data_IF_362375002101
#
_entry.id   IF_362375002101
#
_cell.length_a   1.000
_cell.length_b   1.000
_cell.length_c   1.000
_cell.angle_alpha   90.00
_cell.angle_beta   90.00
_cell.angle_gamma   90.00
#
_symmetry.space_group_name_H-M   'P 1'
#
loop_
_entity.id
_entity.type
_entity.pdbx_description
1 polymer ?
#
# COMPACT_ATOMS: atom_id res chain seq x y z
N UNK A 1 -17.98 14.20 -3.85
CA UNK A 1 -18.08 13.82 -5.35
C UNK A 1 -17.10 12.61 -4.09
N UNK A 2 -17.58 11.02 -3.71
CA UNK A 2 -16.99 10.51 -3.04
C UNK A 2 -16.85 8.99 -4.10
N UNK A 3 -15.86 8.38 -3.26
CA UNK A 3 -15.56 7.30 -3.84
C UNK A 3 -14.52 7.45 -5.53
N UNK A 4 -13.55 8.01 -6.02
CA UNK A 4 -12.75 7.63 -6.47
C UNK A 4 -12.29 5.97 -6.37
N UNK A 5 -13.01 4.85 -7.05
CA UNK A 5 -12.54 3.61 -7.21
C UNK A 5 -10.90 3.12 -7.45
N UNK A 6 -10.16 4.71 -7.02
CA UNK A 6 -8.41 4.51 -7.64
C UNK A 6 -7.76 3.30 -7.71
N UNK A 7 -7.94 2.52 -6.34
CA UNK A 7 -7.22 1.14 -6.27
C UNK A 7 -8.59 0.15 -5.92
N UNK A 8 -7.74 -0.78 -6.69
CA UNK A 8 -8.71 -2.27 -6.64
C UNK A 8 -7.83 -3.49 -6.24
N UNK A 9 -8.26 -4.69 -5.58
CA UNK A 9 -7.05 -5.73 -5.96
C UNK A 9 -8.54 -6.66 -7.19
N UNK A 10 -7.38 -6.67 -8.27
CA UNK A 10 -8.21 -7.09 -9.62
C UNK A 10 -7.75 -9.21 -9.05
N UNK A 11 -8.97 -9.81 -9.41
CA UNK A 11 -8.57 -11.50 -8.96
C UNK A 11 -9.33 -11.44 -7.52
N UNK A 12 -8.92 -12.90 -7.53
CA UNK A 12 -9.41 -12.96 -5.99
C UNK A 12 -8.63 -13.81 -4.86
N UNK A 13 -8.66 -13.07 -3.65
CA UNK A 13 -7.93 -13.42 -2.53
C UNK A 13 -7.36 -14.39 -2.09
N UNK A 14 -6.90 -15.17 -1.88
CA UNK A 14 -7.03 -16.79 -1.22
C UNK A 14 -5.73 -16.43 -0.25
N UNK A 15 -5.77 -15.98 1.09
CA UNK A 15 -4.50 -16.34 1.78
C UNK A 15 -4.80 -17.67 2.70
N UNK A 16 -3.48 -18.25 2.25
CA UNK A 16 -3.49 -20.03 3.23
C UNK A 16 -3.54 -19.79 4.78
N UNK A 17 -4.59 -20.51 5.47
CA UNK A 17 -5.03 -20.99 6.76
C UNK A 17 -3.66 -20.70 7.33
N UNK A 18 -2.64 -21.46 7.10
CA UNK A 18 -1.41 -21.23 7.98
C UNK A 18 -0.47 -19.86 8.00
N UNK A 19 -1.12 -18.89 7.29
CA UNK A 19 -0.57 -17.47 7.28
C UNK A 19 -1.59 -16.62 7.68
N UNK A 20 -2.74 -16.96 7.78
CA UNK A 20 -3.90 -16.00 8.71
C UNK A 20 -3.13 -15.40 9.45
N UNK A 21 -2.88 -16.41 10.50
CA UNK A 21 -2.33 -15.59 11.91
C UNK A 21 -1.32 -14.68 12.06
N UNK A 22 -0.47 -14.67 11.49
CA UNK A 22 0.93 -13.72 10.58
C UNK A 22 0.04 -12.53 9.86
N UNK A 23 -0.53 -12.68 8.85
CA UNK A 23 -1.31 -11.70 8.38
C UNK A 23 -2.14 -10.94 8.74
N UNK A 24 -2.75 -11.88 9.73
CA UNK A 24 -3.68 -10.70 10.86
C UNK A 24 -2.76 -9.89 11.58
N UNK A 25 -2.05 -10.50 12.44
CA UNK A 25 -0.80 -9.87 13.39
C UNK A 25 -0.74 -8.56 12.13
N UNK A 26 -0.01 -8.65 11.28
CA UNK A 26 0.55 -7.64 10.73
C UNK A 26 -0.80 -6.40 9.97
N UNK A 27 -1.72 -7.13 9.77
CA UNK A 27 -2.83 -5.99 9.22
C UNK A 27 -3.29 -5.33 10.76
N UNK A 28 -3.17 -5.83 11.76
CA UNK A 28 -3.54 -5.03 13.13
C UNK A 28 -2.45 -4.45 13.41
N UNK A 29 -0.81 -4.48 13.14
CA UNK A 29 0.28 -3.56 12.94
C UNK A 29 -0.03 -2.47 12.10
N UNK A 30 -0.03 -2.48 11.15
CA UNK A 30 -0.57 -1.36 10.45
C UNK A 30 -1.70 -0.38 10.67
N UNK A 31 -2.86 -1.21 11.54
CA UNK A 31 -3.87 0.00 12.14
C UNK A 31 -3.24 0.77 12.91
N UNK A 32 -2.74 -0.20 13.51
CA UNK A 32 -1.92 0.48 14.63
C UNK A 32 -0.98 1.54 14.70
N UNK A 33 -0.18 1.23 13.80
CA UNK A 33 1.13 2.27 13.22
C UNK A 33 0.27 3.59 12.91
N UNK A 34 -0.02 3.55 11.59
CA UNK A 34 -1.09 4.35 11.02
C UNK A 34 -2.07 5.16 11.59
N UNK A 35 -2.21 4.59 12.95
CA UNK A 35 -3.38 5.66 14.14
C UNK A 35 -4.75 5.52 13.55
N UNK A 36 -5.13 4.15 12.58
CA UNK A 36 -6.43 3.91 12.57
C UNK A 36 -7.48 3.05 13.74
N UNK A 37 -8.19 4.41 14.23
CA UNK A 37 -9.14 3.84 15.43
C UNK A 37 -10.44 3.79 15.22
N UNK A 38 -10.97 2.82 15.79
CA UNK A 38 -12.46 2.91 16.25
C UNK A 38 -13.18 4.16 16.93
N UNK A 39 -14.06 4.77 16.52
CA UNK A 39 -14.69 5.64 17.53
C UNK A 39 -15.85 5.08 18.57
N UNK A 40 -15.87 5.65 19.57
CA UNK A 40 -16.20 5.09 20.73
C UNK A 40 -17.44 6.05 21.68
N UNK A 41 -18.91 6.10 21.92
CA UNK A 41 -18.86 7.42 23.10
C UNK A 41 -18.81 6.96 24.23
N UNK A 42 -18.51 7.36 25.56
CA UNK A 42 -17.94 7.51 26.96
C UNK A 42 -18.45 8.37 27.63
N UNK A 43 -19.01 8.35 28.96
CA UNK A 43 -19.58 9.32 29.82
C UNK A 43 -18.00 9.49 30.66
N UNK A 44 -17.96 10.66 30.84
CA UNK A 44 -17.09 11.17 31.68
C UNK A 44 -17.48 12.25 32.26
N UNK A 45 -17.42 12.03 33.96
CA UNK A 45 -18.14 12.91 34.53
C UNK A 45 -19.52 13.43 34.27
N UNK A 46 -19.97 14.19 34.09
CA UNK A 46 -21.56 14.73 33.44
C UNK A 46 -21.63 14.65 31.64
N UNK A 47 -20.14 14.71 31.39
CA UNK A 47 -20.42 14.73 29.63
C UNK A 47 -20.14 13.81 29.15
N UNK A 48 -21.05 13.44 27.97
CA UNK A 48 -20.77 12.44 27.16
C UNK A 48 -19.43 12.89 25.72
N UNK A 49 -18.70 12.06 25.66
CA UNK A 49 -17.30 12.17 24.69
C UNK A 49 -16.87 11.52 23.63
N UNK A 50 -16.71 11.43 22.26
CA UNK A 50 -16.07 10.78 21.20
C UNK A 50 -14.49 10.22 21.94
N UNK A 51 -14.54 9.18 22.10
CA UNK A 51 -12.90 8.11 22.69
C UNK A 51 -12.23 7.53 21.32
N UNK A 52 -11.55 7.07 20.94
CA UNK A 52 -10.25 6.25 20.24
C UNK A 52 -10.27 4.98 21.13
N UNK A 53 -11.18 3.41 20.49
CA UNK A 53 -10.60 2.38 20.31
C UNK A 53 -9.86 1.87 19.45
N UNK A 54 -8.74 1.43 20.19
CA UNK A 54 -7.69 0.21 19.42
C UNK A 54 -8.70 -0.86 18.53
N UNK A 55 -8.99 -0.82 16.96
CA UNK A 55 -9.67 -1.63 16.64
C UNK A 55 -9.34 -3.23 16.90
N UNK A 56 -10.69 -3.66 17.15
CA UNK A 56 -10.80 -5.48 17.76
C UNK A 56 -11.40 -5.89 17.14
N UNK A 57 -10.99 -7.00 16.89
CA UNK A 57 -12.15 -8.32 16.21
C UNK A 57 -13.52 -8.68 17.04
N UNK A 58 -14.74 -8.46 16.53
CA UNK A 58 -16.10 -9.04 17.03
C UNK A 58 -16.00 -10.51 17.08
N UNK A 59 -17.21 -11.25 17.90
CA UNK A 59 -16.90 -12.30 17.72
C UNK A 59 -16.98 -13.36 16.48
N UNK A 60 -17.54 -12.60 15.29
CA UNK A 60 -17.65 -12.95 14.06
C UNK A 60 -16.27 -12.83 13.28
N UNK A 61 -15.14 -12.05 14.08
CA UNK A 61 -13.84 -11.99 13.67
C UNK A 61 -14.03 -10.14 12.54
N UNK A 62 -14.56 -9.48 12.95
CA UNK A 62 -14.95 -8.35 12.38
C UNK A 62 -14.64 -7.16 13.42
N UNK A 63 -13.06 -6.78 12.46
CA UNK A 63 -12.20 -5.72 13.18
C UNK A 63 -13.16 -4.55 12.11
N UNK A 64 -13.93 -3.54 13.04
CA UNK A 64 -14.11 -2.00 12.24
C UNK A 64 -13.77 -0.75 12.86
N UNK A 65 -12.96 0.03 11.96
CA UNK A 65 -12.53 1.25 12.17
C UNK A 65 -13.38 2.00 11.41
N UNK A 66 -13.19 3.42 12.12
CA UNK A 66 -13.64 4.89 11.26
C UNK A 66 -13.40 6.10 11.22
N UNK A 67 -11.73 5.82 11.91
CA UNK A 67 -11.30 7.43 12.46
C UNK A 67 -9.61 7.07 12.25
N UNK A 68 -9.26 8.29 11.50
CA UNK A 68 -7.49 8.51 11.35
C UNK A 68 -7.41 9.60 12.50
N UNK A 69 -6.23 8.94 13.18
CA UNK A 69 -5.79 9.65 14.53
C UNK A 69 -5.01 10.84 13.69
N UNK A 70 -4.09 10.72 12.82
CA UNK A 70 -3.24 11.46 11.51
C UNK A 70 -4.10 12.50 10.96
N UNK A 71 -5.06 11.95 10.06
CA UNK A 71 -5.98 12.97 9.53
C UNK A 71 -7.14 13.88 10.20
N UNK A 72 -6.88 13.79 11.48
CA UNK A 72 -8.29 13.85 12.42
C UNK A 72 -9.55 13.79 11.87
N UNK A 73 -9.76 12.61 11.61
CA UNK A 73 -11.33 12.76 10.71
C UNK A 73 -11.97 11.36 10.85
N UNK A 74 -13.07 11.73 11.08
CA UNK A 74 -13.91 10.41 11.07
C UNK A 74 -14.29 10.01 9.58
N UNK A 75 -14.62 8.44 8.85
CA UNK A 75 -14.41 8.06 7.76
C UNK A 75 -15.80 7.29 7.72
N UNK A 76 -16.14 6.52 6.84
CA UNK A 76 -17.21 6.22 6.20
C UNK A 76 -16.79 4.36 6.75
N UNK A 77 -17.94 4.02 7.62
CA UNK A 77 -17.53 2.72 8.66
C UNK A 77 -16.95 1.41 7.76
N UNK A 78 -15.45 1.87 7.99
CA UNK A 78 -14.64 0.49 7.12
C UNK A 78 -14.49 -1.05 7.94
N UNK A 79 -14.44 -2.00 7.44
CA UNK A 79 -13.92 -3.27 8.00
C UNK A 79 -13.33 -4.08 7.68
N UNK A 80 -12.56 -4.63 8.39
CA UNK A 80 -11.52 -6.15 8.08
C UNK A 80 -12.20 -7.00 8.72
N UNK A 81 -11.68 -8.87 7.66
CA UNK A 81 -12.71 -9.65 8.84
C UNK A 81 -11.41 -10.77 8.83
N UNK A 82 -10.92 -10.91 10.07
CA UNK A 82 -9.66 -11.81 10.78
C UNK A 82 -9.96 -13.58 10.01
N UNK A 83 -11.07 -13.96 9.45
CA UNK A 83 -11.30 -15.02 8.72
C UNK A 83 -10.84 -15.12 7.59
N UNK A 84 -11.62 -14.33 6.62
CA UNK A 84 -11.65 -14.03 5.53
C UNK A 84 -10.76 -13.43 4.87
N UNK A 85 -9.59 -12.66 5.54
CA UNK A 85 -8.86 -11.59 5.43
C UNK A 85 -9.39 -10.69 4.54
N UNK A 86 -10.45 -10.21 4.43
CA UNK A 86 -11.64 -9.10 3.46
C UNK A 86 -10.95 -7.92 4.40
N UNK A 87 -10.36 -6.71 2.91
CA UNK A 87 -10.92 -5.85 3.72
C UNK A 87 -12.02 -4.52 2.74
N UNK A 88 -13.14 -4.12 3.51
CA UNK A 88 -14.16 -3.43 3.13
C UNK A 88 -13.63 -1.72 3.29
N UNK A 89 -13.59 -0.92 2.65
CA UNK A 89 -12.93 0.14 2.68
C UNK A 89 -14.10 0.91 1.61
N UNK A 90 -15.00 1.62 1.61
CA UNK A 90 -16.13 2.23 0.79
C UNK A 90 -15.58 4.01 0.38
N UNK A 91 -14.48 4.52 1.97
CA UNK A 91 -14.27 5.68 1.63
C UNK A 91 -12.63 5.88 2.03
N UNK A 92 -11.65 5.24 0.91
CA UNK A 92 -10.32 5.18 1.09
C UNK A 92 -9.52 5.85 1.36
N UNK A 93 -9.98 7.34 1.28
CA UNK A 93 -9.35 8.40 1.35
C UNK A 93 -8.06 8.66 0.58
N UNK A 94 -7.00 9.90 1.00
CA UNK A 94 -5.93 10.42 0.15
C UNK A 94 -4.96 10.36 0.40
N UNK A 95 -4.68 10.28 1.86
CA UNK A 95 -3.71 10.90 2.77
C UNK A 95 -3.15 9.23 3.88
N UNK A 96 -2.85 9.68 4.44
CA UNK A 96 -2.02 8.57 6.14
C UNK A 96 -3.05 7.37 6.25
N UNK A 97 -4.74 7.87 6.06
CA UNK A 97 -5.62 6.61 6.07
C UNK A 97 -5.31 5.95 4.51
N UNK A 98 -4.99 6.13 3.36
CA UNK A 98 -5.19 5.75 2.44
C UNK A 98 -3.84 4.74 2.12
N UNK A 99 -2.75 5.67 2.06
CA UNK A 99 -1.43 4.60 3.10
C UNK A 99 -1.95 3.46 3.82
N UNK A 100 -2.51 3.58 4.66
CA UNK A 100 -2.80 1.82 5.53
C UNK A 100 -3.48 1.14 5.10
N UNK A 101 -4.87 1.68 4.43
CA UNK A 101 -5.58 1.06 3.46
C UNK A 101 -5.00 0.34 2.18
N UNK A 102 -4.01 0.80 1.42
CA UNK A 102 -3.21 0.06 0.59
C UNK A 102 -2.06 -0.60 1.08
N UNK A 103 -1.99 -0.43 2.21
CA UNK A 103 -0.75 -1.44 2.43
C UNK A 103 -1.39 -2.68 3.13
N UNK A 104 -2.82 -3.11 3.50
CA UNK A 104 -3.58 -3.82 3.91
C UNK A 104 -3.66 -4.55 2.44
N UNK A 105 -4.20 -4.04 1.60
CA UNK A 105 -4.31 -4.43 0.21
C UNK A 105 -3.20 -5.17 -0.66
N UNK A 106 -1.95 -4.52 -0.46
CA UNK A 106 -0.25 -5.03 -0.66
C UNK A 106 0.30 -6.38 -0.06
N UNK A 107 0.15 -6.23 1.34
CA UNK A 107 0.14 -7.58 2.01
C UNK A 107 -0.88 -8.70 1.38
N UNK A 108 -1.97 -8.09 0.99
CA UNK A 108 -3.33 -9.35 0.56
C UNK A 108 -2.61 -10.17 -0.84
N UNK A 109 -2.31 -9.05 -1.48
CA UNK A 109 -1.53 -9.72 -2.97
C UNK A 109 -0.47 -10.40 -2.28
N UNK A 110 0.95 -10.13 -1.51
CA UNK A 110 1.69 -10.65 -1.02
C UNK A 110 1.42 -12.18 -0.62
N UNK A 111 0.50 -12.34 0.00
CA UNK A 111 0.22 -13.38 0.86
C UNK A 111 -0.93 -14.17 0.11
N UNK A 112 -1.54 -13.58 -1.01
CA UNK A 112 -2.34 -14.59 -1.63
C UNK A 112 -1.69 -16.05 -2.41
N UNK A 113 -2.44 -16.95 -2.30
CA UNK A 113 -1.73 -17.94 -3.25
C UNK A 113 -2.31 -18.23 -4.69
N UNK A 114 -3.33 -17.67 -4.95
CA UNK A 114 -3.98 -17.23 -6.38
C UNK A 114 -3.62 -15.84 -7.15
N UNK A 115 -3.60 -15.67 -8.19
CA UNK A 115 -3.04 -14.50 -8.77
C UNK A 115 -4.10 -13.16 -8.84
N UNK A 116 -3.54 -12.70 -7.77
CA UNK A 116 -4.64 -11.26 -7.80
C UNK A 116 -3.40 -10.24 -7.72
N UNK A 117 -3.94 -8.70 -8.40
CA UNK A 117 -3.01 -7.50 -8.38
C UNK A 117 -3.48 -6.32 -7.87
N UNK A 118 -2.83 -5.88 -6.68
CA UNK A 118 -3.60 -4.49 -6.81
C UNK A 118 -3.36 -3.77 -8.10
N UNK A 119 -4.15 -3.12 -8.54
CA UNK A 119 -4.07 -2.46 -9.60
C UNK A 119 -5.08 -0.48 -9.14
N UNK A 120 -4.44 0.58 -9.79
CA UNK A 120 -4.13 2.08 -9.34
C UNK A 120 -5.01 2.23 -10.89
N UNK A 121 -6.52 2.44 -11.28
CA UNK A 121 -7.02 2.85 -12.07
C UNK A 121 -7.08 1.76 -12.84
N UNK A 122 -6.59 2.00 -14.40
CA UNK A 122 -6.11 0.67 -15.22
C UNK A 122 -4.74 -0.07 -15.30
N UNK A 123 -4.29 0.53 -14.44
CA UNK A 123 -2.04 0.23 -14.25
C UNK A 123 -1.87 -0.32 -12.99
N UNK A 124 -0.89 -1.28 -13.16
CA UNK A 124 -0.21 -1.81 -11.70
C UNK A 124 -0.56 -0.85 -10.44
N UNK A 125 -0.44 -0.82 -9.65
CA UNK A 125 0.16 0.10 -8.50
C UNK A 125 1.55 -0.56 -8.31
N UNK A 126 2.54 0.19 -7.81
CA UNK A 126 3.72 0.28 -7.18
C UNK A 126 3.51 -0.43 -6.01
N UNK A 127 4.30 -1.46 -5.80
CA UNK A 127 4.40 -1.82 -4.89
C UNK A 127 5.84 -1.71 -3.44
N UNK A 128 6.87 -1.18 -4.42
CA UNK A 128 7.84 -1.60 -3.83
C UNK A 128 8.32 -0.69 -2.77
N UNK A 129 7.89 0.69 -2.86
CA UNK A 129 8.10 1.28 -1.47
C UNK A 129 7.17 1.51 -0.15
N UNK A 130 5.83 0.52 -0.66
CA UNK A 130 5.35 -0.02 0.69
C UNK A 130 5.16 -1.29 0.96
N UNK A 131 5.88 -1.60 0.12
CA UNK A 131 6.82 -3.77 0.62
C UNK A 131 7.70 -2.75 1.93
N UNK A 132 8.76 -2.01 1.43
CA UNK A 132 9.69 -1.51 2.33
C UNK A 132 9.58 -1.01 3.81
N UNK A 133 8.24 -0.19 3.47
CA UNK A 133 7.55 0.55 4.77
C UNK A 133 7.20 -0.64 5.68
N UNK A 134 6.36 -1.51 4.88
CA UNK A 134 5.65 -3.03 5.57
C UNK A 134 6.51 -4.01 6.06
N UNK A 135 7.65 -4.33 5.55
CA UNK A 135 8.70 -4.84 5.90
C UNK A 135 9.71 -4.26 7.23
N UNK A 136 9.73 -3.26 7.39
CA UNK A 136 10.41 -2.40 8.21
C UNK A 136 9.61 -2.52 9.29
N UNK A 137 8.33 -2.03 9.41
CA UNK A 137 7.02 -2.20 10.62
C UNK A 137 6.88 -3.98 10.79
N UNK A 138 7.01 -4.34 10.15
CA UNK A 138 6.69 -6.37 10.32
C UNK A 138 7.79 -6.72 10.91
N UNK A 139 9.15 -6.47 10.44
CA UNK A 139 10.37 -7.30 10.12
C UNK A 139 10.33 -8.71 9.34
N UNK A 140 8.88 -8.47 8.79
CA UNK A 140 8.57 -9.79 7.61
C UNK A 140 9.34 -9.28 6.39
N UNK A 141 9.61 -10.56 5.35
CA UNK A 141 9.73 -10.28 3.70
C UNK A 141 8.33 -10.16 3.18
N UNK A 142 8.30 -9.47 2.09
CA UNK A 142 7.45 -9.74 1.23
C UNK A 142 7.38 -9.84 0.06
N UNK A 143 6.91 -11.03 -0.52
CA UNK A 143 7.71 -11.78 -1.51
C UNK A 143 6.01 -11.62 -2.48
N UNK A 144 6.17 -11.35 -3.90
CA UNK A 144 5.04 -10.84 -4.56
C UNK A 144 5.29 -12.01 -6.00
N UNK A 145 4.91 -13.27 -5.73
CA UNK A 145 5.09 -14.59 -6.29
C UNK A 145 4.24 -14.19 -7.92
N UNK A 146 3.53 -13.99 -8.16
CA UNK A 146 2.40 -13.91 -9.06
C UNK A 146 2.73 -12.51 -10.03
N UNK A 147 3.98 -11.75 -9.44
CA UNK A 147 4.39 -10.60 -10.26
C UNK A 147 5.31 -10.86 -11.02
N UNK A 148 6.59 -12.20 -11.03
CA UNK A 148 7.55 -12.81 -11.15
C UNK A 148 7.84 -12.61 -12.78
N UNK A 149 6.43 -12.86 -13.45
CA UNK A 149 6.59 -12.68 -15.11
C UNK A 149 5.70 -11.62 -15.75
N UNK A 150 5.50 -10.61 -16.15
CA UNK A 150 4.89 -9.41 -16.60
C UNK A 150 3.84 -10.13 -17.91
N UNK A 151 4.42 -11.15 -18.47
CA UNK A 151 3.50 -11.50 -19.57
C UNK A 151 2.61 -12.29 -19.06
N UNK A 152 2.02 -13.09 -18.37
CA UNK A 152 1.71 -13.79 -17.09
C UNK A 152 0.72 -12.91 -16.20
N UNK A 153 0.57 -11.62 -15.49
CA UNK A 153 -0.19 -10.65 -15.33
C UNK A 153 -0.74 -9.94 -16.63
N UNK A 154 -0.51 -9.60 -18.05
CA UNK A 154 -1.08 -9.30 -18.97
C UNK A 154 -2.27 -10.51 -19.06
N UNK A 155 -1.57 -11.85 -19.54
CA UNK A 155 -2.19 -12.55 -19.78
C UNK A 155 -3.32 -13.01 -18.77
N UNK A 156 -3.84 -12.37 -17.69
CA UNK A 156 -4.33 -12.97 -16.32
C UNK A 156 -5.33 -11.66 -16.37
N UNK A 157 -4.87 -9.90 -16.89
CA UNK A 157 -5.63 -9.00 -17.35
C UNK A 157 -6.46 -8.92 -18.32
N UNK A 158 -5.79 -9.33 -19.24
CA UNK A 158 -6.73 -9.71 -20.63
C UNK A 158 -8.22 -10.45 -20.79
N UNK A 159 -8.08 -11.36 -20.06
CA UNK A 159 -8.54 -12.26 -19.57
C UNK A 159 -10.21 -11.96 -18.92
N UNK A 160 -10.33 -10.43 -18.33
CA UNK A 160 -10.96 -9.84 -17.94
C UNK A 160 -11.69 -9.40 -18.40
N UNK A 161 -12.90 -8.74 -18.52
CA UNK A 161 -13.92 -7.70 -19.56
C UNK A 161 -13.33 -6.80 -18.80
N UNK A 162 -13.41 -5.79 -17.90
CA UNK A 162 -12.51 -4.62 -17.65
C UNK A 162 -11.42 -4.09 -18.06
N UNK A 163 -10.36 -5.19 -18.35
CA UNK A 163 -8.59 -5.16 -18.62
C UNK A 163 -8.65 -5.58 -19.88
N UNK A 164 -9.70 -6.29 -20.86
CA UNK A 164 -9.41 -6.81 -21.91
C UNK A 164 -8.56 -5.94 -22.95
N UNK A 165 -9.15 -4.26 -23.00
CA UNK A 165 -8.29 -3.20 -23.70
C UNK A 165 -7.69 -2.55 -22.85
N UNK A 166 -6.91 -3.29 -21.87
CA UNK A 166 -5.88 -2.19 -20.99
C UNK A 166 -4.83 -2.19 -22.21
N UNK A 167 -4.02 -1.00 -21.82
CA UNK A 167 -3.22 -0.75 -22.72
C UNK A 167 -1.32 -1.26 -22.34
N UNK A 168 -0.86 -1.39 -22.82
CA UNK A 168 0.63 -2.90 -22.02
C UNK A 168 1.91 -1.67 -21.84
N UNK A 169 1.19 0.29 -22.49
CA UNK A 169 1.87 1.50 -22.02
C UNK A 169 1.48 1.73 -20.76
N UNK A 170 0.40 1.57 -20.02
CA UNK A 170 0.46 1.84 -19.02
C UNK A 170 0.54 1.07 -17.76
N UNK A 171 0.72 -0.37 -18.32
CA UNK A 171 1.63 -1.18 -17.54
C UNK A 171 2.73 -1.25 -17.21
N UNK A 172 3.17 -0.53 -19.01
CA UNK A 172 5.08 -0.40 -18.42
C UNK A 172 5.38 0.69 -17.69
N UNK A 173 4.87 1.84 -17.58
CA UNK A 173 5.45 2.87 -17.11
C UNK A 173 5.37 2.69 -15.44
N UNK A 174 5.03 1.47 -14.56
CA UNK A 174 4.61 1.49 -13.37
C UNK A 174 5.48 0.29 -13.17
N UNK A 175 5.85 -0.47 -13.89
CA UNK A 175 6.94 -1.51 -13.76
C UNK A 175 8.47 -1.09 -13.49
N UNK A 176 8.73 -0.09 -13.83
CA UNK A 176 10.26 0.63 -13.85
C UNK A 176 10.27 0.79 -12.17
N UNK A 177 9.29 1.27 -11.68
CA UNK A 177 9.62 1.93 -9.86
C UNK A 177 9.93 0.64 -9.00
N UNK A 178 9.26 -0.78 -9.00
CA UNK A 178 8.81 -1.98 -8.19
C UNK A 178 10.36 -2.76 -8.06
N UNK A 179 10.71 -3.28 -6.90
CA UNK A 179 11.00 -4.37 -6.75
C UNK A 179 10.98 -5.54 -7.23
N UNK A 180 10.66 -5.80 -8.26
CA UNK A 180 10.25 -7.30 -9.20
C UNK A 180 11.75 -7.06 -9.99
N UNK A 181 12.22 -8.36 -10.10
CA UNK A 181 13.05 -8.52 -11.16
C UNK A 181 12.70 -8.77 -12.03
N UNK A 182 13.07 -7.66 -12.61
CA UNK A 182 12.42 -7.83 -14.95
C UNK A 182 13.61 -8.01 -15.12
N UNK A 183 13.64 -9.37 -16.28
CA UNK A 183 14.58 -9.41 -17.46
C UNK A 183 14.44 -8.56 -18.52
N UNK A 184 15.34 -8.40 -19.42
CA UNK A 184 15.37 -8.01 -20.45
C UNK A 184 14.30 -8.83 -21.60
N UNK A 185 14.68 -10.30 -21.39
CA UNK A 185 13.35 -10.81 -21.96
C UNK A 185 12.17 -10.24 -21.57
N UNK A 186 11.73 -10.35 -20.24
CA UNK A 186 10.39 -9.41 -20.07
C UNK A 186 9.83 -8.50 -21.05
N UNK A 187 11.18 -7.42 -21.12
CA UNK A 187 10.95 -6.29 -21.74
C UNK A 187 10.67 -6.52 -23.20
N UNK A 188 11.49 -7.44 -24.05
CA UNK A 188 11.01 -7.92 -25.49
C UNK A 188 9.59 -8.95 -25.64
N UNK A 189 9.44 -9.40 -24.76
CA UNK A 189 8.11 -9.91 -24.84
C UNK A 189 7.15 -8.85 -24.76
N UNK A 190 7.28 -7.98 -24.06
CA UNK A 190 6.13 -7.05 -23.59
C UNK A 190 5.71 -6.33 -25.31
N UNK A 191 7.42 -6.11 -25.63
CA UNK A 191 7.28 -5.28 -27.30
C UNK A 191 6.65 -6.31 -28.39
N UNK A 192 7.07 -7.31 -28.31
CA UNK A 192 6.27 -8.13 -29.48
C UNK A 192 5.51 -8.53 -29.39
N UNK A 193 4.73 -8.92 -28.77
CA UNK A 193 3.09 -8.33 -27.94
C UNK A 193 2.31 -6.88 -28.53
N UNK A 194 3.17 -5.48 -28.48
CA UNK A 194 2.22 -4.54 -28.99
C UNK A 194 2.83 -3.88 -30.13
N UNK A 195 3.99 -4.27 -30.25
CA UNK A 195 4.42 -3.62 -31.56
C UNK A 195 4.93 -4.71 -32.59
N UNK A 196 3.47 -5.84 -32.64
CA UNK A 196 3.34 -6.14 -34.40
C UNK A 196 4.11 -5.46 -35.33
N UNK A 197 5.13 -5.60 -36.11
CA UNK A 197 5.81 -4.66 -37.05
C UNK A 197 5.06 -4.04 -37.75
N UNK A 198 4.43 -2.67 -37.50
CA UNK A 198 3.76 -2.02 -38.43
C UNK A 198 4.99 -1.24 -39.83
N UNK A 199 4.77 -1.79 -41.02
CA UNK A 199 5.17 -1.16 -42.40
C UNK A 199 6.32 -1.03 -42.58
N UNK A 200 6.96 -0.50 -41.64
CA UNK A 200 8.37 -0.20 -41.59
C UNK A 200 9.26 -1.37 -41.70
N UNK A 201 9.14 -2.57 -41.95
CA UNK A 201 10.15 -3.68 -42.06
C UNK A 201 11.60 -3.59 -42.84
N UNK A 202 12.42 -4.12 -41.96
CA UNK A 202 13.56 -4.08 -42.30
C UNK A 202 13.80 -4.03 -44.22
N UNK A 203 14.70 -3.49 -45.31
CA UNK A 203 15.36 -3.48 -46.40
C UNK A 203 16.16 -4.76 -46.78
N UNK A 204 16.50 -5.70 -45.38
CA UNK A 204 17.02 -6.88 -45.75
C UNK A 204 16.40 -7.90 -45.15
N UNK A 205 15.86 -8.76 -45.26
CA UNK A 205 15.43 -9.79 -45.06
C UNK A 205 16.46 -11.30 -44.68
N UNK A 206 16.46 -12.27 -43.63
CA UNK A 206 17.18 -13.58 -43.65
C UNK A 206 16.97 -14.15 -44.62
N UNK A 207 18.24 -14.78 -45.41
CA UNK A 207 18.05 -15.53 -46.65
C UNK A 207 18.94 -16.65 -46.77
N UNK A 208 19.62 -16.70 -45.50
CA UNK A 208 20.46 -18.05 -45.17
C UNK A 208 19.27 -19.40 -44.78
N UNK A 209 20.27 -20.08 -44.72
CA UNK A 209 19.77 -21.92 -44.33
C UNK A 209 19.70 -22.34 -43.01
N UNK A 210 18.80 -23.12 -42.16
CA UNK A 210 18.39 -23.32 -41.18
C UNK A 210 19.80 -23.31 -40.22
N UNK A 211 20.64 -24.28 -40.69
CA UNK A 211 22.40 -23.95 -40.16
C UNK A 211 22.68 -22.57 -39.38
N UNK A 212 22.42 -21.31 -40.35
CA UNK A 212 22.68 -20.59 -40.10
C UNK A 212 21.90 -19.50 -39.38
N UNK A 213 20.84 -19.65 -39.10
CA UNK A 213 19.97 -19.06 -38.23
C UNK A 213 20.69 -19.01 -36.66
N UNK A 214 21.33 -19.58 -36.12
CA UNK A 214 22.61 -19.56 -35.14
C UNK A 214 23.04 -17.66 -35.25
N UNK A 215 23.72 -17.31 -35.76
CA UNK A 215 24.58 -16.72 -37.03
C UNK A 215 24.08 -15.19 -36.86
N UNK A 216 22.26 -14.82 -37.12
CA UNK A 216 21.73 -14.44 -37.41
C UNK A 216 20.78 -13.19 -36.09
N UNK A 217 20.63 -12.48 -36.21
CA UNK A 217 19.61 -11.56 -35.57
C UNK A 217 18.72 -11.84 -35.33
N UNK A 218 17.72 -11.57 -34.24
CA UNK A 218 16.51 -11.67 -33.60
C UNK A 218 15.45 -11.13 -34.91
N UNK A 219 15.53 -10.25 -35.50
CA UNK A 219 15.08 -8.80 -36.44
C UNK A 219 14.92 -9.60 -37.59
N UNK A 220 16.47 -10.01 -37.96
CA UNK A 220 16.40 -10.97 -39.49
C UNK A 220 15.88 -12.18 -39.69
N UNK A 221 15.41 -12.96 -38.72
CA UNK A 221 14.72 -13.85 -38.03
C UNK A 221 13.12 -13.75 -38.11
N UNK A 222 12.84 -12.59 -38.29
CA UNK A 222 11.11 -12.09 -37.59
C UNK A 222 10.32 -12.14 -39.34
N UNK A 223 10.62 -11.78 -40.00
CA UNK A 223 10.19 -11.95 -41.70
C UNK A 223 10.40 -13.17 -41.98
N UNK A 224 12.00 -13.98 -42.12
CA UNK A 224 11.83 -15.19 -41.86
C UNK A 224 11.27 -16.36 -42.15
N UNK A 225 10.50 -15.93 -40.62
CA UNK A 225 9.51 -17.32 -39.54
C UNK A 225 8.53 -16.12 -40.27
N UNK A 226 7.58 -15.55 -40.28
CA UNK A 226 6.67 -15.01 -40.82
C UNK A 226 6.16 -15.71 -42.00
N UNK A 227 7.17 -15.96 -43.01
CA UNK A 227 7.51 -16.39 -44.11
C UNK A 227 7.33 -17.40 -44.54
N UNK A 228 8.07 -18.35 -43.63
CA UNK A 228 7.59 -20.01 -43.54
C UNK A 228 6.79 -20.62 -42.95
N UNK A 229 6.26 -19.81 -42.21
CA UNK A 229 4.83 -19.73 -41.54
C UNK A 229 3.98 -19.27 -42.54
N UNK A 230 3.89 -18.34 -43.67
CA UNK A 230 2.58 -18.42 -44.78
C UNK A 230 2.79 -19.67 -45.66
N UNK A 231 4.09 -19.54 -46.22
CA UNK A 231 4.25 -20.83 -47.09
C UNK A 231 3.78 -22.22 -46.52
N UNK A 232 3.67 -22.45 -45.40
CA UNK A 232 3.35 -23.58 -44.74
C UNK A 232 2.01 -23.57 -44.40
N UNK A 233 1.15 -22.26 -43.92
CA UNK A 233 -0.59 -22.47 -44.13
C UNK A 233 -0.89 -22.35 -45.43
N UNK A 234 -0.59 -22.21 -46.54
CA UNK A 234 -0.94 -22.44 -47.91
C UNK A 234 -1.30 -23.27 -48.38
N UNK A 235 -0.33 -24.59 -48.15
CA UNK A 235 -0.42 -25.87 -48.30
C UNK A 235 -1.02 -26.94 -47.48
N UNK A 236 -0.49 -26.52 -46.34
CA UNK A 236 -0.81 -27.12 -44.82
C UNK A 236 -1.77 -26.64 -43.78
N UNK A 237 -1.66 -27.57 -42.88
CA UNK A 237 -3.24 -27.08 -41.77
C UNK A 237 -2.60 -26.61 -40.48
N UNK A 238 -3.56 -25.49 -40.52
CA UNK A 238 -3.38 -24.49 -39.18
C UNK A 238 -3.46 -25.11 -37.65
N UNK A 239 -4.56 -26.16 -37.65
CA UNK A 239 -4.34 -27.18 -36.44
C UNK A 239 -3.48 -27.82 -36.21
N UNK A 240 -2.87 -28.53 -37.24
CA UNK A 240 -1.23 -29.04 -37.31
C UNK A 240 -0.54 -28.28 -36.74
N UNK A 241 -0.06 -26.98 -37.22
CA UNK A 241 0.48 -25.92 -36.83
C UNK A 241 0.14 -25.47 -35.77
N UNK A 242 -0.59 -25.09 -34.86
CA UNK A 242 -1.31 -24.92 -33.46
C UNK A 242 -0.92 -26.14 -32.76
N UNK A 243 -1.10 -26.98 -32.87
CA UNK A 243 -0.55 -28.32 -31.79
C UNK A 243 0.49 -28.23 -31.66
N UNK A 244 1.43 -28.27 -33.00
CA UNK A 244 2.93 -27.91 -32.71
C UNK A 244 3.53 -27.13 -31.83
N UNK A 245 2.72 -25.41 -31.90
CA UNK A 245 3.21 -24.35 -31.46
C UNK A 245 2.96 -24.31 -29.99
N UNK A 246 1.58 -25.51 -29.26
CA UNK A 246 1.03 -25.63 -28.30
C UNK A 246 2.13 -26.65 -27.61
N UNK A 247 2.57 -27.69 -27.88
CA UNK A 247 3.73 -28.27 -27.46
C UNK A 247 5.14 -27.70 -27.42
N UNK A 248 5.38 -27.11 -28.48
CA UNK A 248 6.73 -26.35 -28.47
C UNK A 248 7.05 -25.29 -27.95
N UNK A 249 6.14 -24.18 -27.31
CA UNK A 249 5.96 -23.72 -26.31
C UNK A 249 5.81 -23.80 -24.79
N UNK A 250 5.18 -24.71 -24.84
CA UNK A 250 5.21 -25.51 -23.52
C UNK A 250 6.30 -26.17 -23.10
N UNK A 251 7.20 -26.99 -24.10
CA UNK A 251 8.33 -27.37 -24.12
C UNK A 251 9.51 -26.65 -23.10
N UNK A 252 10.55 -27.62 -22.56
CA UNK A 252 11.78 -26.90 -22.22
C UNK A 252 12.89 -26.94 -22.97
N UNK A 253 14.17 -26.36 -22.42
CA UNK A 253 15.20 -26.21 -23.18
C UNK A 253 15.83 -27.65 -24.15
N UNK A 254 15.80 -28.73 -23.56
CA UNK A 254 15.93 -30.03 -24.25
C UNK A 254 15.07 -30.71 -24.81
N UNK A 255 13.91 -29.99 -24.73
CA UNK A 255 12.60 -30.66 -25.67
C UNK A 255 12.58 -29.91 -26.76
N UNK A 256 12.48 -28.74 -26.57
CA UNK A 256 12.72 -27.70 -27.70
C UNK A 256 14.19 -27.56 -28.78
N UNK A 257 15.21 -28.31 -28.58
CA UNK A 257 16.26 -29.03 -29.41
C UNK A 257 16.11 -30.09 -29.74
N UNK A 258 15.42 -31.07 -29.37
CA UNK A 258 15.08 -32.35 -29.86
C UNK A 258 13.96 -31.94 -31.39
N UNK A 259 12.94 -30.94 -31.35
CA UNK A 259 11.93 -30.53 -32.16
C UNK A 259 12.85 -29.67 -33.39
N UNK A 260 14.26 -28.97 -32.90
CA UNK A 260 14.96 -28.66 -33.66
C UNK A 260 15.82 -29.38 -34.81
N UNK A 261 15.61 -30.57 -34.37
CA UNK A 261 16.49 -31.69 -34.98
C UNK A 261 15.59 -32.32 -36.36
N UNK A 262 13.86 -31.77 -36.30
CA UNK A 262 12.93 -32.14 -37.61
C UNK A 262 13.72 -31.27 -38.63
N UNK A 263 13.67 -31.84 -40.08
CA UNK A 263 13.50 -31.38 -41.12
C UNK A 263 12.25 -30.37 -41.87
N UNK A 264 12.29 -29.37 -42.40
CA UNK A 264 11.32 -28.52 -42.95
C UNK A 264 10.93 -27.13 -41.89
N UNK A 265 9.90 -26.69 -42.06
CA UNK A 265 9.05 -25.53 -41.10
C UNK A 265 9.24 -25.83 -39.57
N UNK A 266 8.20 -27.50 -39.49
CA UNK A 266 8.79 -27.39 -37.59
C UNK A 266 9.85 -27.13 -37.46
N UNK A 267 11.16 -27.63 -38.05
CA UNK A 267 12.49 -27.82 -37.34
C UNK A 267 12.89 -26.38 -37.39
N UNK A 268 12.38 -25.31 -38.66
CA UNK A 268 13.32 -24.40 -38.49
C UNK A 268 12.78 -23.12 -37.35
N UNK A 269 10.88 -23.56 -36.91
CA UNK A 269 10.37 -22.60 -35.68
C UNK A 269 10.92 -23.12 -34.68
N UNK A 270 11.46 -24.64 -34.20
CA UNK A 270 12.13 -25.30 -33.20
C UNK A 270 13.43 -24.16 -33.25
N UNK A 271 14.17 -24.15 -34.11
CA UNK A 271 15.63 -23.68 -33.74
C UNK A 271 15.77 -22.36 -33.57
N UNK A 272 14.89 -21.24 -34.16
CA UNK A 272 14.35 -20.34 -33.85
C UNK A 272 13.69 -20.24 -32.56
N UNK A 273 13.22 -20.95 -31.98
CA UNK A 273 12.86 -20.79 -30.35
C UNK A 273 14.13 -20.71 -29.28
N UNK A 274 14.98 -21.79 -29.46
CA UNK A 274 16.22 -22.10 -29.19
C UNK A 274 16.77 -20.57 -28.34
N UNK A 275 16.03 -19.53 -29.06
CA UNK A 275 17.12 -17.96 -28.94
C UNK A 275 16.00 -17.04 -28.44
N UNK A 276 14.87 -17.31 -29.38
CA UNK A 276 13.78 -16.35 -29.28
C UNK A 276 12.67 -16.48 -28.22
N UNK A 277 12.10 -15.63 -27.19
CA UNK A 277 11.21 -15.80 -26.42
C UNK A 277 10.06 -15.89 -27.16
N UNK A 278 8.86 -16.55 -26.44
CA UNK A 278 7.82 -17.60 -26.89
C UNK A 278 6.41 -16.56 -27.58
N UNK A 279 6.78 -15.52 -27.16
CA UNK A 279 5.96 -13.78 -27.47
C UNK A 279 6.59 -14.11 -29.11
N UNK A 280 7.45 -13.78 -28.79
CA UNK A 280 8.08 -13.90 -30.46
C UNK A 280 7.68 -14.52 -31.78
N UNK A 281 7.51 -15.74 -31.23
CA UNK A 281 7.22 -17.06 -32.22
C UNK A 281 5.48 -16.67 -32.59
N UNK A 282 4.86 -16.16 -30.90
CA UNK A 282 3.19 -16.21 -31.36
C UNK A 282 3.07 -14.99 -32.15
N UNK A 283 4.16 -14.11 -31.86
CA UNK A 283 3.79 -12.48 -32.93
C UNK A 283 3.70 -12.95 -34.05
N UNK A 284 4.90 -13.97 -34.63
CA UNK A 284 4.87 -14.11 -36.11
C UNK A 284 4.03 -15.21 -36.66
N UNK A 285 3.51 -16.33 -36.04
CA UNK A 285 2.16 -16.86 -36.45
C UNK A 285 0.86 -15.90 -36.02
N UNK A 286 0.57 -15.22 -35.04
CA UNK A 286 -0.60 -14.33 -35.18
C UNK A 286 -0.99 -14.12 -36.71
N UNK A 287 0.70 -13.10 -37.03
CA UNK A 287 0.51 -12.12 -38.65
C UNK A 287 0.57 -13.26 -39.49
N UNK A 288 0.84 -14.16 -39.72
CA UNK A 288 1.50 -15.17 -40.65
C UNK A 288 -0.13 -15.72 -40.73
N UNK A 289 -1.09 -15.89 -39.88
CA UNK A 289 -2.90 -16.49 -39.75
C UNK A 289 -3.57 -15.03 -39.81
N UNK A 290 -3.00 -13.77 -39.87
CA UNK A 290 -3.98 -12.59 -39.47
C UNK A 290 -4.95 -12.88 -38.48
N UNK A 291 -4.90 -13.91 -37.42
CA UNK A 291 -5.36 -13.69 -36.37
C UNK A 291 -4.81 -12.55 -35.30
N UNK A 292 -5.36 -12.11 -33.85
CA UNK A 292 -5.08 -10.99 -33.16
C UNK A 292 -4.26 -11.93 -31.97
N UNK A 293 -3.35 -11.53 -31.47
CA UNK A 293 -2.06 -12.15 -30.69
C UNK A 293 -2.49 -12.94 -29.51
N UNK A 294 -3.69 -12.00 -29.05
CA UNK A 294 -4.18 -12.62 -28.00
C UNK A 294 -5.15 -13.48 -28.14
N UNK A 295 -5.98 -13.80 -28.97
CA UNK A 295 -6.61 -14.68 -29.19
C UNK A 295 -6.45 -15.82 -30.04
N UNK A 296 -4.88 -15.76 -30.67
CA UNK A 296 -4.25 -17.04 -30.45
C UNK A 296 -3.40 -17.22 -29.29
N UNK A 297 -3.21 -16.84 -28.62
CA UNK A 297 -2.11 -16.81 -27.23
C UNK A 297 -3.28 -17.95 -26.21
N UNK A 298 -4.61 -16.79 -26.32
CA UNK A 298 -5.07 -18.07 -25.01
C UNK A 298 -6.07 -19.50 -26.17
N UNK A 299 -6.14 -19.49 -26.62
CA UNK A 299 -6.46 -21.08 -27.88
C UNK A 299 -5.22 -21.88 -27.60
N UNK A 300 -4.02 -21.42 -27.46
CA UNK A 300 -2.37 -22.21 -27.05
C UNK A 300 -2.75 -23.03 -25.49
N UNK A 301 -3.45 -22.35 -24.93
CA UNK A 301 -3.67 -22.63 -23.78
C UNK A 301 -2.58 -23.04 -22.80
N UNK A 302 -1.37 -21.91 -22.83
CA UNK A 302 -0.09 -22.66 -22.37
C UNK A 302 0.06 -21.33 -21.60
N UNK A 303 1.44 -21.25 -20.67
CA UNK A 303 1.95 -20.01 -19.88
C UNK A 303 3.02 -19.85 -21.10
N UNK A 304 3.76 -20.53 -21.78
CA UNK A 304 4.76 -20.40 -22.93
C UNK A 304 6.29 -20.30 -21.73
N UNK A 305 7.34 -21.29 -22.19
CA UNK A 305 8.27 -21.03 -21.87
C UNK A 305 9.38 -19.60 -21.61
N UNK A 306 9.95 -19.91 -20.42
CA UNK A 306 11.13 -18.66 -20.54
C UNK A 306 12.57 -18.85 -21.16
N UNK A 307 12.75 -18.00 -21.93
CA UNK A 307 14.29 -17.78 -22.11
C UNK A 307 15.33 -17.48 -21.19
N UNK A 308 16.27 -18.68 -20.90
CA UNK A 308 16.92 -18.11 -19.48
C UNK A 308 18.09 -17.04 -20.15
N UNK A 309 18.09 -16.28 -21.32
CA UNK A 309 19.27 -15.57 -21.38
C UNK A 309 20.01 -14.95 -20.38
N UNK A 310 20.90 -15.54 -19.76
CA UNK A 310 21.89 -14.77 -18.97
C UNK A 310 22.72 -13.62 -19.32
N UNK A 311 22.04 -12.40 -19.34
CA UNK A 311 23.43 -11.72 -19.05
C UNK A 311 22.73 -10.23 -18.77
N UNK A 312 23.37 -9.72 -17.03
CA UNK A 312 23.19 -8.42 -16.94
C UNK A 312 22.50 -8.62 -15.88
N UNK A 313 22.77 -9.41 -14.49
CA UNK A 313 22.25 -9.00 -12.98
C UNK A 313 23.24 -8.71 -12.56
N UNK A 314 24.48 -9.28 -12.06
CA UNK A 314 25.23 -8.63 -11.21
C UNK A 314 25.19 -6.97 -10.73
N UNK A 315 24.70 -6.04 -11.33
CA UNK A 315 24.39 -4.86 -10.55
C UNK A 315 22.98 -4.35 -9.96
N UNK A 316 22.30 -5.04 -10.23
CA UNK A 316 20.83 -5.12 -9.88
C UNK A 316 20.22 -5.49 -8.31
N UNK A 317 21.08 -6.40 -8.07
CA UNK A 317 21.33 -7.51 -7.09
C UNK A 317 21.70 -6.81 -5.63
N UNK A 318 22.31 -5.61 -5.51
CA UNK A 318 22.70 -4.28 -4.36
C UNK A 318 21.83 -3.37 -3.86
N UNK A 319 20.53 -3.39 -4.63
CA UNK A 319 19.69 -2.40 -4.58
C UNK A 319 19.09 -3.09 -3.09
N UNK A 320 19.10 -4.01 -2.60
CA UNK A 320 18.57 -4.54 -1.25
C UNK A 320 19.21 -4.08 -0.21
N UNK A 321 20.48 -3.73 0.02
CA UNK A 321 21.40 -3.45 1.06
C UNK A 321 20.83 -1.89 1.30
N UNK A 322 20.27 -0.87 1.05
CA UNK A 322 19.98 0.24 1.65
C UNK A 322 18.48 0.80 1.25
N UNK A 323 17.96 -0.48 1.45
CA UNK A 323 16.37 0.48 2.44
C UNK A 323 16.60 1.15 3.68
N UNK A 324 16.94 2.38 4.02
CA UNK A 324 16.94 3.33 4.89
C UNK A 324 15.53 3.47 5.70
N UNK A 325 15.70 2.87 7.28
CA UNK A 325 14.76 3.17 8.06
C UNK A 325 14.42 4.56 7.99
N UNK A 326 13.32 4.80 7.52
CA UNK A 326 12.83 5.66 7.60
C UNK A 326 11.52 6.13 9.39
N UNK A 327 12.02 7.07 9.90
CA UNK A 327 10.93 7.20 11.16
C UNK A 327 9.66 7.72 10.42
N UNK A 328 8.64 7.18 10.72
CA UNK A 328 6.79 6.81 10.51
C UNK A 328 6.47 8.51 9.97
N UNK A 329 7.21 9.58 10.74
CA UNK A 329 6.99 10.91 10.76
C UNK A 329 7.36 11.24 9.46
N UNK A 330 8.50 11.05 9.46
CA UNK A 330 9.03 11.25 8.59
C UNK A 330 8.24 10.90 6.60
N UNK A 331 7.99 9.52 7.06
CA UNK A 331 7.11 9.33 5.90
C UNK A 331 5.91 10.34 5.37
N UNK A 332 5.26 10.83 6.51
CA UNK A 332 4.37 11.64 6.60
C UNK A 332 4.29 12.87 6.25
N UNK A 333 5.74 13.58 6.10
CA UNK A 333 6.34 15.10 5.88
C UNK A 333 5.67 15.27 7.46
N UNK A 334 5.85 15.04 8.45
CA UNK A 334 5.71 16.34 9.44
C UNK A 334 7.27 16.71 10.13
N UNK A 335 6.72 17.51 10.73
CA UNK A 335 8.29 18.24 11.29
C UNK A 335 8.09 17.78 12.64
N UNK A 336 7.30 17.19 13.66
CA UNK A 336 7.55 16.95 14.70
C UNK A 336 6.72 15.98 15.29
N UNK A 337 6.41 15.21 16.46
CA UNK A 337 6.12 14.29 17.51
C UNK A 337 4.65 14.78 18.48
N UNK A 338 5.08 16.48 18.31
CA UNK A 338 4.17 17.18 19.09
C UNK A 338 2.98 16.36 19.79
N UNK A 339 1.62 15.87 18.45
CA UNK A 339 0.62 15.89 19.09
C UNK A 339 0.89 13.91 19.52
N UNK A 340 1.95 13.38 19.32
CA UNK A 340 1.97 12.05 19.45
C UNK A 340 2.64 11.36 20.05
N UNK A 341 3.04 12.02 21.21
CA UNK A 341 3.60 11.22 22.32
C UNK A 341 3.47 9.97 23.26
N UNK A 342 2.05 9.69 23.08
CA UNK A 342 1.68 8.17 23.66
C UNK A 342 2.21 6.98 22.73
N UNK A 343 2.96 7.47 21.33
CA UNK A 343 3.69 6.53 21.28
C UNK A 343 5.16 6.32 20.92
N UNK A 344 5.95 7.66 21.39
CA UNK A 344 7.03 7.44 21.84
C UNK A 344 7.58 9.04 22.04
N UNK A 345 8.69 9.74 22.47
CA UNK A 345 9.66 10.85 22.76
C UNK A 345 10.64 11.29 21.66
N UNK A 346 10.03 11.26 20.29
CA UNK A 346 10.70 11.38 19.12
C UNK A 346 11.67 12.55 19.18
N UNK A 347 10.99 13.16 17.93
CA UNK A 347 11.39 15.00 18.08
C UNK A 347 10.36 15.82 18.18
N UNK A 348 10.57 16.25 19.20
CA UNK A 348 9.72 17.49 19.56
C UNK A 348 10.41 18.92 19.42
N UNK A 349 9.04 19.71 19.34
CA UNK A 349 8.98 21.27 18.69
C UNK A 349 9.80 22.15 19.94
N UNK A 350 10.40 23.14 19.62
CA UNK A 350 10.59 24.13 20.86
C UNK A 350 9.65 24.03 21.72
N UNK A 351 8.67 25.06 21.25
CA UNK A 351 7.34 25.38 21.65
C UNK A 351 7.08 24.21 22.32
N UNK A 352 6.62 23.12 21.93
CA UNK A 352 6.11 21.88 23.09
C UNK A 352 6.84 21.95 24.39
N UNK A 353 8.59 21.90 24.09
CA UNK A 353 9.23 21.38 25.37
C UNK A 353 9.04 22.93 26.09
N UNK A 354 8.97 24.23 25.71
CA UNK A 354 9.12 25.38 26.49
C UNK A 354 7.62 25.20 27.06
N UNK A 355 6.63 24.63 26.84
CA UNK A 355 5.20 24.91 27.30
C UNK A 355 5.55 23.41 28.12
N UNK A 356 5.98 22.72 27.99
CA UNK A 356 6.17 21.13 29.11
C UNK A 356 7.28 21.97 30.52
N UNK A 357 7.43 22.73 30.15
CA UNK A 357 8.44 23.52 30.74
C UNK A 357 7.69 24.32 32.03
N UNK A 358 7.12 25.42 31.48
CA UNK A 358 5.59 25.76 32.23
C UNK A 358 5.17 24.79 32.82
N UNK A 359 4.41 23.91 32.33
CA UNK A 359 3.38 22.96 33.27
C UNK A 359 4.31 22.37 34.33
N UNK A 360 5.66 22.09 34.02
CA UNK A 360 6.20 22.10 35.50
C UNK A 360 6.49 22.53 36.64
N UNK A 361 6.44 23.88 36.44
CA UNK A 361 6.46 24.97 36.85
C UNK A 361 4.98 25.23 37.77
N UNK A 362 4.02 25.66 37.05
CA UNK A 362 2.60 25.75 36.91
C UNK A 362 2.51 24.75 38.32
N UNK A 363 2.35 23.58 38.09
CA UNK A 363 2.18 22.41 38.86
C UNK A 363 2.50 22.30 40.66
N UNK A 364 3.81 22.99 40.33
CA UNK A 364 4.68 22.72 42.02
C UNK A 364 3.60 24.37 42.43
N UNK A 365 3.38 25.48 41.75
CA UNK A 365 2.60 26.47 42.29
C UNK A 365 0.60 26.36 42.96
N UNK A 366 0.21 25.76 41.78
CA UNK A 366 -0.87 25.55 42.05
C UNK A 366 -2.11 24.82 42.91
N UNK A 367 -2.57 25.26 43.97
CA UNK A 367 -3.44 24.96 44.95
C UNK A 367 -4.28 24.01 44.51
N UNK A 368 -5.26 22.73 45.01
CA UNK A 368 -5.62 22.21 44.70
C UNK A 368 -6.95 23.04 45.87
N UNK A 369 -8.54 23.67 44.66
CA UNK A 369 -9.77 23.25 45.73
C UNK A 369 -10.41 22.19 46.43
N UNK A 370 -10.65 22.43 47.84
CA UNK A 370 -11.42 21.26 48.53
C UNK A 370 -12.03 20.84 47.94
N UNK A 371 -12.95 20.96 47.48
CA UNK A 371 -14.27 20.07 46.27
C UNK A 371 -13.53 20.19 44.55
N UNK A 372 -12.48 19.80 44.60
CA UNK A 372 -12.22 19.25 43.53
C UNK A 372 -12.65 18.41 42.41
N UNK A 373 -13.54 18.30 41.89
CA UNK A 373 -14.19 17.03 40.57
C UNK A 373 -13.68 16.79 39.52
N UNK A 374 -12.16 16.11 39.84
CA UNK A 374 -11.31 15.58 38.71
C UNK A 374 -11.67 15.29 37.42
N UNK A 375 -12.86 14.31 37.77
CA UNK A 375 -13.20 13.55 36.64
C UNK A 375 -14.61 14.12 35.65
N UNK A 376 -15.12 15.26 36.29
CA UNK A 376 -16.15 16.38 35.93
C UNK A 376 -15.06 17.32 35.50
N UNK A 377 -13.83 17.73 35.76
CA UNK A 377 -13.05 18.57 35.27
C UNK A 377 -12.62 18.27 33.46
N UNK A 378 -11.79 17.10 34.04
CA UNK A 378 -11.58 16.01 32.60
C UNK A 378 -12.47 15.86 31.62
N UNK A 379 -13.85 15.69 32.29
CA UNK A 379 -14.85 15.63 30.82
C UNK A 379 -15.65 16.82 30.50
N UNK A 380 -15.25 18.24 31.43
CA UNK A 380 -15.63 19.77 30.21
C UNK A 380 -14.13 19.92 29.46
N UNK A 381 -12.83 19.55 30.09
CA UNK A 381 -11.75 19.91 28.95
C UNK A 381 -12.15 19.13 27.69
N UNK A 382 -12.14 17.41 27.71
CA UNK A 382 -12.46 16.91 26.09
C UNK A 382 -13.34 17.02 25.91
N UNK A 383 -14.44 17.53 26.15
CA UNK A 383 -16.04 17.86 25.36
C UNK A 383 -15.39 19.30 24.65
N UNK A 384 -14.94 20.47 25.48
CA UNK A 384 -14.16 21.37 24.55
C UNK A 384 -13.23 21.46 23.78
N UNK A 385 -12.26 20.27 23.92
CA UNK A 385 -11.45 19.68 22.63
C UNK A 385 -11.89 19.28 21.75
N UNK A 386 -12.80 18.64 22.12
CA UNK A 386 -13.86 17.92 20.79
C UNK A 386 -14.51 19.04 20.29
N UNK A 387 -15.25 19.95 20.31
CA UNK A 387 -16.68 20.55 20.33
C UNK A 387 -16.41 22.00 19.83
N UNK A 388 -15.36 22.81 20.88
CA UNK A 388 -14.56 23.79 20.40
C UNK A 388 -13.26 24.08 19.67
N UNK A 389 -12.80 23.55 19.94
CA UNK A 389 -11.19 23.28 19.50
C UNK A 389 -11.01 22.65 18.63
N UNK A 390 -11.79 21.53 17.62
CA UNK A 390 -11.61 21.11 16.83
C UNK A 390 -10.35 19.76 16.95
N UNK A 391 -9.80 19.62 18.23
CA UNK A 391 -8.85 18.52 18.88
C UNK A 391 -8.76 17.44 18.37
N UNK A 392 -8.35 16.27 18.10
CA UNK A 392 -7.89 14.81 18.30
C UNK A 392 -8.51 14.15 19.43
N UNK A 393 -9.82 13.63 18.84
CA UNK A 393 -10.14 12.28 20.00
C UNK A 393 -9.29 11.44 20.80
N UNK A 394 -9.20 12.07 21.96
CA UNK A 394 -8.22 11.12 23.23
C UNK A 394 -9.12 9.63 23.13
N UNK A 395 -7.18 8.87 23.41
CA UNK A 395 -7.98 7.39 23.58
C UNK A 395 -9.13 6.93 24.52
N UNK A 396 -9.49 5.71 24.85
CA UNK A 396 -10.12 5.58 25.45
C UNK A 396 -9.32 5.09 27.00
N UNK A 397 -7.92 4.38 26.91
CA UNK A 397 -7.34 4.12 27.60
C UNK A 397 -6.85 5.63 28.75
N UNK A 398 -7.09 6.80 28.12
CA UNK A 398 -6.91 7.99 28.96
C UNK A 398 -8.09 8.50 29.50
N UNK A 399 -9.07 8.07 29.04
CA UNK A 399 -10.16 8.32 30.18
C UNK A 399 -10.12 7.24 31.09
N UNK A 400 -9.77 6.17 31.10
CA UNK A 400 -9.25 5.13 32.23
C UNK A 400 -8.43 5.74 33.07
N UNK A 401 -7.54 6.34 32.54
CA UNK A 401 -6.15 6.80 33.21
C UNK A 401 -6.94 8.31 34.05
N UNK A 402 -8.17 8.82 33.76
CA UNK A 402 -8.75 10.08 34.40
C UNK A 402 -9.72 9.60 35.43
N UNK A 403 -9.82 8.06 35.74
CA UNK A 403 -11.04 8.04 36.19
C UNK A 403 -10.18 7.19 37.30
N UNK A 404 -9.38 6.20 36.96
CA UNK A 404 -8.14 5.62 38.04
C UNK A 404 -7.32 6.51 38.83
N UNK A 405 -6.87 8.07 38.38
CA UNK A 405 -6.19 9.04 39.27
C UNK A 405 -7.08 10.13 39.82
N UNK A 406 -8.10 10.27 39.72
CA UNK A 406 -9.23 11.01 40.35
C UNK A 406 -8.91 11.89 41.02
N UNK A 407 -8.10 10.96 41.74
CA UNK A 407 -7.92 11.23 43.55
C UNK A 407 -6.84 11.55 43.67
N UNK A 408 -5.42 11.79 43.06
CA UNK A 408 -4.08 12.08 43.34
C UNK A 408 -4.20 13.35 42.77
N UNK A 409 -3.66 14.08 43.94
CA UNK A 409 -3.65 15.93 43.90
C UNK A 409 -2.30 16.36 42.86
N UNK A 410 -1.50 15.11 42.06
CA UNK A 410 -0.57 15.53 41.75
C UNK A 410 -1.42 15.96 39.87
N UNK A 411 -2.17 14.90 39.68
CA UNK A 411 -3.24 14.44 38.72
C UNK A 411 -4.07 15.73 38.47
N UNK A 412 -4.47 16.50 39.75
CA UNK A 412 -5.51 17.34 39.69
C UNK A 412 -4.93 18.54 39.87
N UNK A 413 -3.19 19.17 40.30
CA UNK A 413 -2.40 20.17 39.64
C UNK A 413 -2.66 19.71 38.13
N UNK A 414 -2.09 18.90 37.55
CA UNK A 414 -2.14 18.90 36.54
C UNK A 414 -3.07 19.27 35.41
N UNK A 415 -4.76 18.58 35.50
CA UNK A 415 -5.74 19.30 35.30
C UNK A 415 -5.79 20.62 35.23
N UNK A 416 -5.66 21.31 36.03
CA UNK A 416 -5.72 22.77 36.83
C UNK A 416 -4.53 23.27 35.83
N UNK A 417 -3.57 23.09 35.96
CA UNK A 417 -2.33 23.93 35.02
C UNK A 417 -2.71 23.99 33.36
N UNK A 418 -3.31 22.53 33.03
CA UNK A 418 -4.40 22.61 31.52
C UNK A 418 -5.02 23.85 31.07
N UNK A 419 -6.18 23.52 32.26
CA UNK A 419 -7.13 24.72 32.20
C UNK A 419 -6.78 25.81 32.49
N UNK A 420 -5.66 26.09 33.29
CA UNK A 420 -5.23 27.33 32.69
C UNK A 420 -4.86 27.78 31.51
N UNK A 421 -3.77 26.76 30.81
CA UNK A 421 -3.02 27.58 29.74
C UNK A 421 -4.70 27.25 28.29
N UNK A 422 -5.45 26.39 28.57
CA UNK A 422 -7.15 26.66 27.77
C UNK A 422 -7.74 27.91 27.92
N UNK A 423 -7.28 28.75 29.06
CA UNK A 423 -8.14 29.50 28.96
C UNK A 423 -7.32 30.71 29.36
N UNK A 424 -6.15 30.82 28.89
CA UNK A 424 -4.79 31.87 29.24
C UNK A 424 -5.68 32.89 27.55
N UNK A 425 -5.43 34.33 27.92
CA UNK A 425 -6.37 34.83 27.66
C UNK A 425 -8.21 35.50 28.51
N UNK A 426 -8.53 34.54 28.75
CA UNK A 426 -9.95 34.81 29.15
C UNK A 426 -9.68 36.24 30.39
N UNK A 427 -8.83 36.73 31.10
CA UNK A 427 -8.18 37.61 31.73
C UNK A 427 -8.12 39.25 31.02
N UNK A 428 -7.84 38.76 29.60
CA UNK A 428 -8.55 40.39 28.66
C UNK A 428 -10.00 40.30 28.43
N UNK A 429 -10.70 39.14 28.91
CA UNK A 429 -12.66 39.52 28.47
C UNK A 429 -13.32 39.21 29.61
N UNK A 430 -12.71 39.87 30.62
CA UNK A 430 -13.46 39.64 31.92
C UNK A 430 -14.81 39.37 31.91
N UNK A 431 -15.47 40.48 30.90
CA UNK A 431 -16.80 40.91 30.99
C UNK A 431 -17.34 39.49 30.04
N UNK A 432 -17.08 38.76 29.59
CA UNK A 432 -17.44 37.70 28.76
C UNK A 432 -17.44 36.48 29.12
N UNK A 433 -18.46 35.29 29.32
CA UNK A 433 -18.40 34.12 29.60
C UNK A 433 -16.77 32.97 29.08
N UNK A 434 -15.84 32.54 29.82
CA UNK A 434 -15.19 31.57 29.61
C UNK A 434 -15.66 31.12 27.91
N UNK A 435 -16.51 30.44 27.83
CA UNK A 435 -16.96 29.68 26.73
C UNK A 435 -17.43 30.08 25.70
N UNK A 436 -17.77 31.77 25.60
CA UNK A 436 -17.85 32.39 24.88
C UNK A 436 -16.63 32.99 24.04
N UNK A 437 -15.69 33.53 24.94
CA UNK A 437 -14.31 33.84 24.51
C UNK A 437 -13.66 32.84 23.59
N UNK A 438 -13.99 31.79 24.50
CA UNK A 438 -13.03 30.43 23.31
C UNK A 438 -13.90 30.52 22.01
N UNK A 439 -15.06 30.39 22.16
CA UNK A 439 -15.65 29.84 20.77
C UNK A 439 -15.63 31.28 19.77
N UNK A 440 -16.12 32.51 20.69
CA UNK A 440 -15.89 33.79 19.62
C UNK A 440 -14.64 34.06 19.20
N UNK A 441 -13.51 34.51 19.71
CA UNK A 441 -12.57 35.27 19.91
C UNK A 441 -11.28 34.01 19.49
N UNK A 442 -10.73 33.45 20.58
CA UNK A 442 -9.65 32.08 20.52
C UNK A 442 -9.47 31.06 19.79
N UNK A 443 -10.73 30.46 19.42
CA UNK A 443 -10.88 29.53 18.25
C UNK A 443 -10.32 30.03 16.72
N UNK A 444 -10.44 31.64 16.71
CA UNK A 444 -10.23 32.07 15.60
C UNK A 444 -9.06 33.05 15.87
N UNK A 445 -8.45 33.41 16.55
CA UNK A 445 -7.13 34.17 16.96
C UNK A 445 -6.07 33.21 17.22
N UNK A 446 -6.17 32.20 17.73
CA UNK A 446 -5.02 31.29 18.34
C UNK A 446 -4.62 29.93 16.92
N UNK A 447 -3.08 30.38 16.97
CA UNK A 447 -2.91 29.62 15.58
C UNK A 447 -2.94 27.87 16.15
N UNK A 448 -3.05 27.37 15.37
CA UNK A 448 -2.72 25.64 14.80
C UNK A 448 -2.26 25.06 15.62
N UNK A 449 -0.92 25.50 16.35
CA UNK A 449 0.12 25.26 17.36
C UNK A 449 -0.57 24.69 18.54
N UNK A 450 -1.36 25.87 19.34
CA UNK A 450 -2.49 25.96 20.03
C UNK A 450 -3.21 24.13 20.35
N UNK A 451 -3.86 23.87 19.10
CA UNK A 451 -4.41 22.69 19.15
C UNK A 451 -3.69 21.35 19.11
N UNK A 452 -2.50 21.81 18.56
CA UNK A 452 -1.51 20.90 19.01
C UNK A 452 -0.87 20.29 20.20
N UNK A 453 -0.44 21.44 21.00
CA UNK A 453 -0.44 21.49 22.44
C UNK A 453 -1.61 20.76 22.96
N UNK A 454 -2.83 21.32 22.86
CA UNK A 454 -3.93 20.89 23.56
C UNK A 454 -4.19 18.98 23.44
N UNK A 455 -3.34 18.97 21.90
CA UNK A 455 -3.41 17.08 21.79
C UNK A 455 -2.10 16.69 22.51
N UNK A 456 -1.27 17.28 22.45
CA UNK A 456 0.11 17.15 23.16
C UNK A 456 -0.30 16.70 24.55
N UNK A 457 -0.80 17.32 25.45
CA UNK A 457 -0.79 17.39 26.86
C UNK A 457 -1.44 15.40 27.14
N UNK A 458 -2.73 15.92 26.46
CA UNK A 458 -3.81 14.52 27.11
C UNK A 458 -2.66 12.80 26.41
N UNK A 459 -1.65 13.34 25.41
CA UNK A 459 -1.04 12.74 24.30
C UNK A 459 0.18 12.24 25.69
N UNK A 460 0.83 13.10 26.17
CA UNK A 460 1.83 13.09 27.21
C UNK A 460 1.21 12.73 28.47
N UNK A 461 0.31 12.92 29.03
CA UNK A 461 -0.72 12.11 29.61
C UNK A 461 -0.34 10.47 29.67
N UNK A 462 -0.41 9.84 28.52
CA UNK A 462 -0.91 8.44 28.90
C UNK A 462 0.54 8.23 28.40
N UNK A 463 1.78 8.77 27.94
CA UNK A 463 3.03 8.45 28.13
C UNK A 463 3.91 8.69 29.74
N UNK A 464 3.70 7.24 30.25
CA UNK A 464 4.06 7.44 31.65
C UNK A 464 5.63 7.52 31.89
N UNK A 465 6.74 7.73 31.01
CA UNK A 465 7.99 8.31 31.12
C UNK A 465 7.79 9.44 30.92
N UNK A 466 6.95 10.17 29.91
CA UNK A 466 7.22 11.50 30.01
C UNK A 466 6.00 12.30 31.23
N UNK A 467 5.03 11.44 31.49
CA UNK A 467 4.62 11.87 32.15
C UNK A 467 5.27 12.03 33.37
N UNK A 468 5.62 11.14 33.61
CA UNK A 468 6.45 11.45 35.41
C UNK A 468 7.49 12.13 34.83
N UNK A 469 8.61 12.32 33.89
CA UNK A 469 9.26 13.15 34.18
C UNK A 469 8.85 14.68 33.77
N UNK A 470 7.65 14.76 34.04
CA UNK A 470 6.95 16.74 33.67
C UNK A 470 6.43 16.60 34.27
N UNK A 471 5.44 15.81 35.26
CA UNK A 471 4.32 16.08 36.10
C UNK A 471 4.69 15.07 37.83
N UNK A 472 5.79 14.28 37.96
CA UNK A 472 6.32 13.29 38.72
C UNK A 472 4.82 12.24 39.29
N UNK A 473 4.33 11.83 38.56
CA UNK A 473 3.71 10.53 38.53
C UNK A 473 3.15 9.78 37.44
#
# INVERSE_FOLDING_TARGET
MYADDKYKIVGTISIPEEKREEFNRNVEKVLDVFGIRQTEKRMVGDREITVLKKPEADEDGIVRFNYSMFEKRVREGDSYNTKTCQLICPDRGWDEFGVAMNSILIMQEAYSETPCFLMSDDALCPVGSYAAMIEDMTGGKLDFPHRGRILDVLAFLKQRDEYRDVDEYKLWNRIWDDTIPFTTDDIIELLHVKFMPSEERQKNPFCGTKSEIKDATLVDLEDYLVKEIKEYLADGSDEVLRDFYRELISSELPERRKMAEQDGTFGIIAEISLRAPCTYLVSAYAEAADIPFWELWFSLQTKGYRTKTKMYHDDLSNSAEHRKRRELYQIYRRDNEDEFLEFGAGHLSKKLLGQIAEWKEEVLEIQVPEEFDAERAAGQILWEMEHVWNCRYVSEEAVEIVQKNRDDVRWQKALLAFRKYMNAYQEYFPELPPELVTEQILVRERDYYCRTIMAAFWSLMMNETLRQDTFRF
#
